data_IF_507670649953
#
_entry.id   IF_507670649953
#
_cell.length_a   1.000
_cell.length_b   1.000
_cell.length_c   1.000
_cell.angle_alpha   90.00
_cell.angle_beta   90.00
_cell.angle_gamma   90.00
#
_symmetry.space_group_name_H-M   'P 1'
#
loop_
_entity.id
_entity.type
_entity.pdbx_description
1 polymer ?
#
# COMPACT_ATOMS: atom_id res chain seq x y z
N UNK A 1 -27.32 -1.93 -16.56
CA UNK A 1 -26.96 -2.89 -15.17
C UNK A 1 -25.96 -2.32 -14.02
N UNK A 2 -26.55 -2.96 -12.88
CA UNK A 2 -26.79 -2.75 -11.71
C UNK A 2 -24.52 -2.89 -11.56
N UNK A 3 -24.20 -1.72 -10.69
CA UNK A 3 -22.86 -1.54 -10.53
C UNK A 3 -22.05 -3.40 -9.95
N UNK A 4 -22.91 -3.64 -9.02
CA UNK A 4 -22.62 -4.83 -8.72
C UNK A 4 -22.26 -6.01 -9.74
N UNK A 5 -22.78 -6.52 -10.49
CA UNK A 5 -22.83 -7.05 -11.37
C UNK A 5 -21.80 -7.25 -12.37
N UNK A 6 -21.30 -6.36 -12.44
CA UNK A 6 -20.05 -5.72 -13.58
C UNK A 6 -19.16 -6.19 -12.36
N UNK A 7 -19.15 -5.72 -11.56
CA UNK A 7 -17.92 -5.80 -10.40
C UNK A 7 -17.54 -7.59 -10.70
N UNK A 8 -18.66 -8.24 -10.29
CA UNK A 8 -18.62 -9.71 -10.31
C UNK A 8 -17.97 -10.23 -11.19
N UNK A 9 -18.44 -10.10 -12.80
CA UNK A 9 -18.30 -10.26 -13.95
C UNK A 9 -16.61 -9.75 -13.96
N UNK A 10 -16.36 -8.15 -13.89
CA UNK A 10 -14.85 -8.21 -13.64
C UNK A 10 -13.71 -9.13 -12.91
N UNK A 11 -14.79 -9.68 -11.42
CA UNK A 11 -13.87 -10.46 -10.65
C UNK A 11 -13.56 -11.88 -11.29
N UNK A 12 -14.77 -12.34 -11.86
CA UNK A 12 -14.30 -13.78 -12.33
C UNK A 12 -13.75 -13.72 -13.10
N UNK A 13 -13.52 -12.74 -14.26
CA UNK A 13 -12.84 -12.50 -15.44
C UNK A 13 -11.44 -12.74 -15.32
N UNK A 14 -10.82 -11.76 -13.95
CA UNK A 14 -9.87 -11.40 -13.12
C UNK A 14 -9.05 -12.70 -12.43
N UNK A 15 -10.24 -13.57 -12.07
CA UNK A 15 -9.83 -15.11 -11.30
C UNK A 15 -9.75 -14.56 -9.97
N UNK A 16 -10.18 -13.25 -9.26
CA UNK A 16 -10.38 -12.83 -8.06
C UNK A 16 -11.44 -13.19 -7.34
N UNK A 17 -11.44 -13.41 -6.06
CA UNK A 17 -12.12 -13.71 -5.07
C UNK A 17 -13.17 -12.19 -4.77
N UNK A 18 -14.44 -12.73 -4.48
CA UNK A 18 -15.23 -11.58 -3.56
C UNK A 18 -15.55 -11.63 -2.18
N UNK A 19 -15.29 -10.80 -1.79
CA UNK A 19 -15.17 -10.62 -0.77
C UNK A 19 -17.02 -10.01 -0.56
N UNK A 20 -17.55 -10.17 0.53
CA UNK A 20 -19.00 -9.49 0.70
C UNK A 20 -18.56 -8.15 1.53
N UNK A 21 -17.55 -7.71 1.91
CA UNK A 21 -17.53 -6.52 2.21
C UNK A 21 -16.94 -5.16 1.03
N UNK A 22 -16.14 -6.50 0.22
CA UNK A 22 -15.89 -5.31 -1.28
C UNK A 22 -17.62 -5.07 -1.91
N UNK A 23 -18.67 -5.95 -1.79
CA UNK A 23 -20.12 -5.72 -2.17
C UNK A 23 -20.32 -4.64 -2.02
N UNK A 24 -20.50 -4.61 -0.39
CA UNK A 24 -20.85 -3.26 0.41
C UNK A 24 -20.31 -1.95 0.08
N UNK A 25 -19.13 -2.01 -0.48
CA UNK A 25 -18.11 -0.63 -0.87
C UNK A 25 -18.86 -0.63 -2.41
N UNK A 26 -18.84 -1.40 -2.96
CA UNK A 26 -19.12 -1.25 -4.57
C UNK A 26 -20.76 -0.93 -4.66
N UNK A 27 -21.79 -1.32 -3.61
CA UNK A 27 -22.95 -0.69 -3.33
C UNK A 27 -23.07 0.69 -2.99
N UNK A 28 -21.85 0.64 -2.27
CA UNK A 28 -22.16 2.22 -1.78
C UNK A 28 -21.75 3.44 -2.93
N UNK A 29 -20.96 2.74 -3.78
CA UNK A 29 -19.83 3.43 -4.32
C UNK A 29 -21.35 3.71 -5.33
N UNK A 30 -21.99 3.05 -6.13
CA UNK A 30 -23.10 2.88 -7.05
C UNK A 30 -23.94 4.17 -6.17
N UNK A 31 -24.60 4.25 -5.36
CA UNK A 31 -25.18 5.27 -4.74
C UNK A 31 -24.64 6.22 -4.50
N UNK A 32 -23.36 6.61 -4.52
CA UNK A 32 -22.46 7.51 -4.35
C UNK A 32 -22.74 8.17 -6.37
N UNK A 33 -22.81 7.51 -7.01
CA UNK A 33 -22.45 7.46 -8.44
C UNK A 33 -24.12 8.41 -8.90
N UNK A 34 -24.96 7.31 -8.33
CA UNK A 34 -26.21 8.15 -8.71
C UNK A 34 -26.95 9.40 -8.36
N UNK A 35 -26.01 9.99 -6.87
CA UNK A 35 -26.43 10.73 -6.32
C UNK A 35 -25.42 12.24 -6.78
N UNK A 36 -24.21 11.50 -7.60
CA UNK A 36 -23.36 12.88 -8.08
C UNK A 36 -23.65 12.96 -9.54
N UNK A 37 -23.91 11.80 -10.30
CA UNK A 37 -24.11 11.93 -11.65
C UNK A 37 -25.48 11.67 -12.50
N UNK A 38 -26.23 10.90 -11.72
CA UNK A 38 -27.62 10.63 -12.58
C UNK A 38 -28.68 12.24 -12.76
N UNK A 39 -28.80 12.35 -13.97
CA UNK A 39 -29.19 13.87 -14.62
C UNK A 39 -30.68 13.22 -14.61
N UNK A 40 -31.57 12.63 -14.02
CA UNK A 40 -33.22 12.13 -13.90
C UNK A 40 -33.34 13.80 -13.29
N UNK A 41 -34.42 13.88 -13.93
CA UNK A 41 -35.02 15.72 -14.10
C UNK A 41 -35.87 15.46 -12.60
N UNK A 42 -36.35 14.22 -12.46
CA UNK A 42 -36.89 14.38 -10.88
C UNK A 42 -36.18 14.58 -9.89
N UNK A 43 -34.83 14.18 -9.97
CA UNK A 43 -33.73 14.02 -8.99
C UNK A 43 -33.76 15.56 -8.17
N UNK A 44 -33.90 16.86 -8.85
CA UNK A 44 -33.39 18.01 -8.48
C UNK A 44 -34.13 18.54 -7.48
N UNK A 45 -35.65 18.22 -7.32
CA UNK A 45 -36.34 18.74 -6.30
C UNK A 45 -36.21 18.07 -4.55
N UNK A 46 -35.63 16.68 -4.53
CA UNK A 46 -35.06 15.66 -3.49
C UNK A 46 -33.60 15.65 -3.19
N UNK A 47 -32.71 16.45 -3.77
CA UNK A 47 -31.15 16.22 -3.33
C UNK A 47 -30.95 16.92 -2.31
N UNK A 48 -30.81 16.44 -1.11
CA UNK A 48 -29.98 16.30 -0.18
C UNK A 48 -28.41 16.66 -0.12
N UNK A 49 -27.66 18.01 0.20
CA UNK A 49 -26.72 18.23 -0.28
C UNK A 49 -25.41 16.93 -0.49
N UNK A 50 -25.79 16.45 -1.69
CA UNK A 50 -24.82 15.01 -2.11
C UNK A 50 -23.10 15.30 -1.93
N UNK A 51 -22.62 14.35 -0.92
CA UNK A 51 -21.23 14.49 -0.25
C UNK A 51 -20.52 14.29 -1.54
N UNK A 52 -19.17 15.20 -2.10
CA UNK A 52 -18.80 15.28 -3.24
C UNK A 52 -17.56 14.39 -3.29
N UNK A 53 -16.94 13.79 -2.49
CA UNK A 53 -15.88 12.95 -1.64
C UNK A 53 -16.40 11.41 -1.65
N UNK A 54 -15.31 10.38 -2.02
CA UNK A 54 -15.59 9.02 -1.97
C UNK A 54 -14.15 8.38 -0.75
N UNK A 55 -14.34 8.22 0.23
CA UNK A 55 -13.09 7.98 0.61
C UNK A 55 -12.76 6.74 1.34
N UNK A 56 -12.24 6.04 0.73
CA UNK A 56 -12.06 4.22 0.87
C UNK A 56 -10.55 4.16 1.57
N UNK A 57 -10.70 3.73 2.95
CA UNK A 57 -9.68 3.55 3.94
C UNK A 57 -9.49 1.91 4.43
N UNK A 58 -8.36 1.08 4.70
CA UNK A 58 -8.12 -0.02 5.59
C UNK A 58 -6.86 -0.62 5.20
N UNK A 59 -6.64 -1.56 5.43
CA UNK A 59 -5.04 -2.65 5.73
C UNK A 59 -4.68 -2.57 4.44
N UNK A 60 -3.01 -2.54 4.24
CA UNK A 60 -2.66 -2.65 2.93
C UNK A 60 -3.04 -4.23 2.08
N UNK A 61 -3.22 -4.51 1.01
CA UNK A 61 -3.39 -5.34 0.10
C UNK A 61 -5.27 -6.02 0.13
N UNK A 62 -6.19 -5.55 0.75
CA UNK A 62 -7.36 -5.45 0.66
C UNK A 62 -7.85 -4.99 -0.46
N UNK A 63 -7.82 -4.65 -1.25
CA UNK A 63 -8.08 -4.04 -2.89
C UNK A 63 -8.51 -2.88 -2.77
N UNK A 64 -8.66 -1.84 -1.80
CA UNK A 64 -8.89 -1.25 -2.48
C UNK A 64 -8.58 0.19 -3.28
N UNK A 65 -7.44 0.12 -4.27
CA UNK A 65 -7.10 1.10 -5.34
C UNK A 65 -7.96 -0.30 -6.48
N UNK A 66 -7.82 -1.43 -6.68
CA UNK A 66 -8.70 -2.18 -7.31
C UNK A 66 -10.15 -1.79 -7.42
N UNK A 67 -10.86 -1.79 -6.06
CA UNK A 67 -12.07 -1.27 -6.41
C UNK A 67 -12.42 0.27 -6.98
N UNK A 68 -11.77 0.79 -6.47
CA UNK A 68 -11.73 2.36 -7.41
C UNK A 68 -11.34 2.42 -8.60
N UNK A 69 -10.18 1.83 -8.96
CA UNK A 69 -9.98 1.67 -10.46
C UNK A 69 -11.18 0.57 -11.10
N UNK A 70 -11.78 0.00 -10.97
CA UNK A 70 -12.89 -0.75 -10.90
C UNK A 70 -14.03 0.86 -11.06
N UNK A 71 -14.62 0.86 -10.64
CA UNK A 71 -15.22 2.18 -10.45
C UNK A 71 -15.45 3.49 -11.35
N UNK A 72 -13.71 4.09 -11.34
CA UNK A 72 -13.22 5.05 -12.08
C UNK A 72 -13.31 4.51 -13.31
N UNK A 73 -12.98 3.43 -14.23
CA UNK A 73 -13.17 3.38 -15.44
C UNK A 73 -14.42 2.84 -15.85
N UNK A 74 -15.51 3.11 -14.55
CA UNK A 74 -16.79 3.05 -15.29
C UNK A 74 -17.36 4.39 -15.85
N UNK A 75 -16.96 5.29 -15.51
CA UNK A 75 -17.42 6.52 -16.57
C UNK A 75 -16.64 6.93 -17.64
N UNK A 76 -17.54 7.70 -18.34
CA UNK A 76 -16.93 7.91 -19.42
C UNK A 76 -16.47 9.63 -19.93
N UNK A 77 -16.50 10.33 -18.88
CA UNK A 77 -16.01 11.79 -18.32
C UNK A 77 -15.07 11.91 -18.40
N UNK A 78 -14.49 13.04 -18.12
CA UNK A 78 -12.61 13.56 -18.31
C UNK A 78 -12.72 13.11 -16.62
N UNK A 79 -11.48 12.10 -16.71
CA UNK A 79 -11.42 12.00 -15.02
C UNK A 79 -9.54 12.14 -15.05
N UNK A 80 -8.98 11.98 -13.92
CA UNK A 80 -7.58 12.13 -13.38
C UNK A 80 -7.31 11.03 -11.95
N UNK A 81 -6.38 10.41 -12.54
CA UNK A 81 -5.67 9.25 -11.47
C UNK A 81 -4.63 10.00 -11.58
N UNK A 82 -4.53 10.23 -9.59
CA UNK A 82 -2.91 10.39 -9.34
C UNK A 82 -2.55 9.94 -8.37
N UNK A 83 -1.16 9.32 -7.89
CA UNK A 83 -0.77 9.43 -6.58
C UNK A 83 -0.67 11.00 -5.87
N UNK A 84 -1.32 10.43 -4.81
CA UNK A 84 -1.53 11.95 -4.04
C UNK A 84 0.04 13.13 -3.65
N UNK A 85 1.57 12.40 -3.44
CA UNK A 85 2.23 12.78 -2.90
C UNK A 85 2.79 13.35 -4.93
N UNK A 86 2.78 12.74 -6.05
CA UNK A 86 2.66 13.47 -7.18
C UNK A 86 2.55 14.44 -7.18
N UNK A 87 0.78 14.32 -6.88
CA UNK A 87 -0.35 15.75 -7.08
C UNK A 87 0.19 16.95 -6.16
N UNK A 88 1.01 16.63 -5.09
CA UNK A 88 1.41 17.71 -4.30
C UNK A 88 2.48 18.22 -4.52
N UNK A 89 3.62 17.54 -5.09
CA UNK A 89 4.86 17.90 -5.88
C UNK A 89 4.22 18.47 -7.13
N UNK A 90 3.58 18.63 -8.41
CA UNK A 90 3.51 19.50 -8.95
C UNK A 90 2.65 20.61 -8.51
N UNK A 91 1.71 20.70 -7.60
CA UNK A 91 1.13 21.71 -6.89
C UNK A 91 2.03 22.60 -6.08
N UNK A 92 3.02 21.82 -5.76
CA UNK A 92 4.12 23.05 -5.12
C UNK A 92 5.13 23.75 -6.26
N UNK A 93 5.33 22.84 -7.03
CA UNK A 93 5.75 23.52 -8.24
C UNK A 93 5.26 24.22 -9.13
N UNK A 94 4.16 24.20 -9.06
CA UNK A 94 3.12 25.09 -10.03
C UNK A 94 3.16 26.65 -8.58
N UNK A 95 2.91 26.46 -7.66
CA UNK A 95 3.24 27.42 -6.54
C UNK A 95 4.41 28.27 -6.77
N UNK A 96 5.57 27.65 -6.97
CA UNK A 96 6.88 28.01 -6.88
C UNK A 96 6.82 28.73 -8.49
N UNK A 97 6.38 28.41 -8.80
CA UNK A 97 7.04 29.08 -10.62
C UNK A 97 5.20 30.12 -11.40
N UNK A 98 4.52 30.27 -9.97
CA UNK A 98 3.90 31.37 -10.18
C UNK A 98 3.86 32.61 -9.21
N UNK A 99 3.75 33.53 -10.16
CA UNK A 99 4.19 34.67 -9.41
C UNK A 99 2.96 35.56 -9.08
N UNK A 100 1.48 35.25 -9.78
CA UNK A 100 0.54 35.49 -8.56
C UNK A 100 -0.01 34.82 -7.42
N UNK A 101 1.12 34.72 -6.53
CA UNK A 101 0.85 33.68 -4.96
C UNK A 101 -0.22 33.79 -4.47
N UNK A 102 -1.11 34.66 -4.64
CA UNK A 102 -2.14 34.78 -3.61
C UNK A 102 -3.32 34.16 -4.81
N UNK A 103 -3.46 34.34 -5.92
CA UNK A 103 -4.42 33.81 -6.73
C UNK A 103 -3.94 32.06 -7.33
N UNK A 104 -2.68 31.59 -7.00
CA UNK A 104 -2.09 30.19 -7.57
C UNK A 104 -3.19 29.33 -7.40
N UNK A 105 -3.43 29.29 -5.98
CA UNK A 105 -4.84 27.92 -5.50
C UNK A 105 -5.74 27.80 -6.18
N UNK A 106 -6.51 29.22 -6.58
CA UNK A 106 -7.47 29.06 -7.35
C UNK A 106 -7.15 28.72 -8.88
N UNK A 107 -5.70 29.61 -10.01
CA UNK A 107 -5.31 29.06 -11.05
C UNK A 107 -5.53 27.72 -10.83
N UNK A 108 -4.46 27.16 -10.07
CA UNK A 108 -4.59 25.58 -9.86
C UNK A 108 -5.37 24.67 -10.30
N UNK A 109 -7.06 25.08 -9.08
CA UNK A 109 -7.54 24.35 -9.33
C UNK A 109 -8.60 24.42 -10.69
N UNK A 110 -8.56 25.94 -11.48
CA UNK A 110 -9.20 26.21 -12.61
C UNK A 110 -8.49 24.78 -13.91
N UNK A 111 -7.26 24.93 -13.48
CA UNK A 111 -6.42 24.18 -14.55
C UNK A 111 -6.48 22.70 -14.35
N UNK A 112 -7.04 22.01 -13.43
CA UNK A 112 -7.80 21.09 -13.04
C UNK A 112 -9.28 21.07 -13.48
N UNK A 113 -9.65 21.76 -13.56
CA UNK A 113 -11.62 21.51 -13.89
C UNK A 113 -11.45 21.78 -15.22
N UNK A 114 -10.67 22.08 -15.75
CA UNK A 114 -10.49 22.01 -17.56
C UNK A 114 -9.84 20.09 -17.90
N UNK A 115 -9.17 19.69 -16.76
CA UNK A 115 -9.11 18.09 -16.55
C UNK A 115 -9.92 16.83 -16.20
N UNK A 116 -10.22 17.61 -15.29
CA UNK A 116 -11.02 16.18 -15.11
C UNK A 116 -12.17 17.01 -14.24
N UNK A 117 -13.57 15.84 -14.26
CA UNK A 117 -14.39 15.77 -13.40
C UNK A 117 -14.48 14.96 -12.06
N UNK A 118 -13.32 14.30 -12.37
CA UNK A 118 -13.57 13.28 -11.11
C UNK A 118 -11.70 13.18 -10.92
N UNK A 119 -11.68 13.84 -9.89
CA UNK A 119 -9.89 12.73 -9.94
C UNK A 119 -10.09 12.18 -8.45
N UNK A 120 -9.13 10.88 -8.57
CA UNK A 120 -9.07 9.86 -8.09
C UNK A 120 -7.43 10.31 -7.35
N UNK A 121 -7.18 10.23 -6.07
CA UNK A 121 -6.12 9.98 -5.00
C UNK A 121 -5.29 9.00 -4.62
N UNK A 122 -4.97 8.05 -5.59
CA UNK A 122 -4.15 6.69 -4.48
C UNK A 122 -3.60 7.07 -3.69
N UNK A 123 -3.44 6.49 -2.73
CA UNK A 123 -2.45 6.12 -1.46
C UNK A 123 -2.28 7.90 -0.92
N UNK A 124 -3.52 8.36 -0.70
CA UNK A 124 -3.33 9.40 -0.13
C UNK A 124 -3.08 9.25 1.96
N UNK A 125 -2.23 10.03 1.86
CA UNK A 125 -1.70 10.47 3.10
C UNK A 125 -0.84 11.68 3.25
N UNK A 126 -0.63 12.14 4.56
CA UNK A 126 -0.02 13.43 4.81
C UNK A 126 1.12 12.82 5.73
N UNK A 127 2.16 13.51 5.37
CA UNK A 127 3.71 13.09 5.95
C UNK A 127 4.37 14.64 6.34
N UNK A 128 4.25 15.01 6.01
CA UNK A 128 4.76 16.67 5.92
C UNK A 128 3.97 18.24 6.16
N UNK A 129 4.74 18.60 7.11
CA UNK A 129 3.65 19.99 7.58
C UNK A 129 3.05 20.99 6.73
N UNK A 130 4.06 21.50 5.42
CA UNK A 130 3.73 22.19 4.21
C UNK A 130 2.25 21.28 3.43
N UNK A 131 2.21 20.32 3.44
CA UNK A 131 1.24 19.53 2.39
C UNK A 131 -0.32 19.87 4.03
N UNK A 132 0.04 19.82 5.03
CA UNK A 132 -0.64 19.50 5.91
C UNK A 132 -1.67 21.56 6.17
N UNK A 133 -0.35 22.29 5.64
CA UNK A 133 -0.93 23.74 6.31
C UNK A 133 -1.73 24.25 4.32
N UNK A 134 -1.76 23.43 3.83
CA UNK A 134 -2.24 24.12 2.26
C UNK A 134 -2.99 23.29 2.15
N UNK A 135 -3.75 21.92 2.38
CA UNK A 135 -4.57 21.42 2.05
C UNK A 135 -6.09 21.30 2.59
N UNK A 136 -6.19 22.25 3.38
CA UNK A 136 -7.92 22.82 3.77
C UNK A 136 -7.86 23.97 2.74
N UNK A 137 -7.46 24.53 1.94
CA UNK A 137 -7.80 26.07 0.95
C UNK A 137 -7.37 25.48 -0.29
N UNK A 138 -6.56 24.22 -0.59
CA UNK A 138 -6.95 23.18 -2.02
C UNK A 138 -7.97 22.80 -2.06
N UNK A 139 -8.83 21.87 -0.92
CA UNK A 139 -9.66 21.49 -0.53
C UNK A 139 -11.00 21.91 -0.84
N UNK A 140 -11.05 23.02 0.59
CA UNK A 140 -12.48 23.85 -0.50
C UNK A 140 -12.36 24.88 -1.83
N UNK A 141 -11.38 24.67 -2.69
CA UNK A 141 -11.22 25.40 -3.84
C UNK A 141 -11.99 24.07 -4.63
N UNK A 142 -11.67 22.80 -4.35
CA UNK A 142 -11.91 22.07 -5.13
C UNK A 142 -13.39 21.66 -4.59
N UNK A 143 -13.74 21.44 -4.04
CA UNK A 143 -15.30 21.24 -3.43
C UNK A 143 -16.20 22.19 -4.36
N UNK A 144 -15.51 23.78 -3.86
CA UNK A 144 -16.28 24.86 -4.55
C UNK A 144 -16.68 24.42 -5.89
N UNK A 145 -15.64 24.04 -6.61
CA UNK A 145 -15.66 23.99 -8.03
C UNK A 145 -17.02 22.72 -8.64
N UNK A 146 -17.29 21.98 -6.91
CA UNK A 146 -17.95 20.67 -7.40
C UNK A 146 -17.27 19.42 -8.49
N UNK A 147 -16.14 19.19 -7.53
CA UNK A 147 -15.51 18.30 -8.34
C UNK A 147 -15.44 17.23 -7.67
N UNK A 148 -16.11 15.86 -8.01
CA UNK A 148 -16.16 14.97 -7.20
C UNK A 148 -14.45 14.10 -7.05
N UNK A 149 -14.19 13.45 -5.95
CA UNK A 149 -12.78 13.24 -5.77
C UNK A 149 -13.13 11.77 -4.80
N UNK A 150 -12.55 10.71 -5.55
CA UNK A 150 -11.84 9.62 -4.94
C UNK A 150 -10.21 9.56 -3.92
N UNK A 151 -10.64 9.18 -2.97
CA UNK A 151 -9.55 8.46 -2.19
C UNK A 151 -9.52 7.05 -1.20
N UNK A 152 -7.88 6.82 -2.14
CA UNK A 152 -7.59 5.86 -0.90
C UNK A 152 -6.52 5.83 -0.15
N UNK A 153 -6.69 5.22 0.84
CA UNK A 153 -5.82 5.53 1.85
C UNK A 153 -5.76 4.24 2.93
N UNK A 154 -4.79 3.92 3.65
CA UNK A 154 -4.65 3.34 4.75
C UNK A 154 -5.00 3.97 6.21
N UNK A 155 -5.05 4.66 6.54
CA UNK A 155 -5.50 5.40 7.62
C UNK A 155 -6.85 6.33 7.53
N UNK A 156 -7.46 6.12 8.71
CA UNK A 156 -8.82 7.11 8.68
C UNK A 156 -8.41 8.30 8.80
N UNK A 157 -9.48 8.84 8.40
CA UNK A 157 -10.10 10.50 8.03
C UNK A 157 -9.25 10.98 9.35
N UNK A 158 -10.20 10.46 10.54
CA UNK A 158 -9.50 11.30 11.90
C UNK A 158 -8.28 11.10 12.11
N UNK A 159 -7.64 10.26 11.98
CA UNK A 159 -6.16 10.03 12.17
C UNK A 159 -4.92 9.97 11.43
N UNK A 160 -5.79 10.86 10.20
CA UNK A 160 -4.53 11.79 9.68
C UNK A 160 -3.78 12.52 9.65
N UNK A 161 -2.55 12.54 9.70
CA UNK A 161 -1.51 13.21 10.77
C UNK A 161 -0.98 13.54 12.01
N UNK A 162 -2.04 12.03 12.41
CA UNK A 162 -2.23 12.24 14.18
C UNK A 162 -0.89 12.29 14.84
N UNK A 163 0.88 12.76 14.47
CA UNK A 163 1.58 12.75 15.24
C UNK A 163 2.31 13.81 14.66
N UNK A 164 1.85 14.98 13.36
CA UNK A 164 2.04 15.85 13.05
C UNK A 164 2.23 17.33 13.77
N UNK A 165 3.75 17.36 13.25
CA UNK A 165 3.79 19.01 13.78
C UNK A 165 2.52 19.87 13.63
N UNK A 166 2.12 20.82 14.56
CA UNK A 166 1.42 21.87 14.64
C UNK A 166 0.16 20.85 14.10
N UNK A 167 -0.22 19.99 14.44
CA UNK A 167 -1.79 19.60 14.15
C UNK A 167 -2.87 19.95 14.24
N UNK A 168 -3.34 21.23 14.98
CA UNK A 168 -4.25 21.64 15.21
C UNK A 168 -4.50 22.85 13.94
N UNK A 169 -3.77 23.12 13.06
CA UNK A 169 -3.97 23.87 12.01
C UNK A 169 -4.44 22.87 10.96
N UNK A 170 -4.30 21.34 11.13
CA UNK A 170 -4.40 20.54 10.05
C UNK A 170 -5.70 20.36 10.35
N UNK A 171 -6.57 20.10 11.34
CA UNK A 171 -7.90 19.90 12.08
C UNK A 171 -9.24 20.45 11.16
N UNK A 172 -8.73 21.74 10.52
CA UNK A 172 -9.79 22.50 10.03
C UNK A 172 -10.10 21.35 8.18
N UNK A 173 -9.07 21.10 7.75
CA UNK A 173 -9.19 20.20 6.62
C UNK A 173 -9.81 19.31 7.05
N UNK A 174 -9.09 18.15 8.09
CA UNK A 174 -10.10 17.18 8.48
C UNK A 174 -11.57 17.14 8.47
N UNK A 175 -11.96 18.23 9.21
CA UNK A 175 -13.58 18.41 9.32
C UNK A 175 -14.21 18.70 8.05
N UNK A 176 -13.49 19.61 7.07
CA UNK A 176 -13.87 19.53 4.97
C UNK A 176 -14.02 18.64 5.05
N UNK A 177 -13.05 17.46 5.04
CA UNK A 177 -12.87 16.33 4.02
C UNK A 177 -13.81 14.98 4.93
N UNK A 178 -14.11 15.36 5.95
CA UNK A 178 -15.09 14.99 6.76
C UNK A 178 -16.42 14.98 6.52
N UNK A 179 -16.73 16.42 6.11
CA UNK A 179 -18.38 16.80 5.71
C UNK A 179 -18.39 16.68 4.62
N UNK A 180 -17.42 16.60 3.52
CA UNK A 180 -17.69 16.46 1.94
C UNK A 180 -17.57 15.03 1.66
N UNK A 181 -17.38 13.78 2.37
CA UNK A 181 -16.59 12.88 1.54
C UNK A 181 -17.65 11.59 2.57
N UNK A 182 -17.69 9.90 1.47
CA UNK A 182 -18.61 9.25 2.58
C UNK A 182 -17.02 8.55 3.30
N UNK A 183 -17.03 7.99 4.00
CA UNK A 183 -16.12 7.47 4.70
C UNK A 183 -16.66 6.09 4.82
N UNK A 184 -15.40 5.00 4.21
CA UNK A 184 -15.99 3.79 4.29
C UNK A 184 -14.68 2.79 4.67
N UNK A 185 -14.50 2.39 5.48
CA UNK A 185 -13.86 1.02 5.71
C UNK A 185 -13.71 -0.27 5.16
N UNK A 186 -12.58 -0.89 4.27
CA UNK A 186 -12.45 -2.08 3.58
C UNK A 186 -11.68 -2.77 4.60
N UNK A 187 -12.40 -3.66 5.39
CA UNK A 187 -11.54 -4.65 6.36
C UNK A 187 -11.88 -6.19 5.14
N UNK A 188 -10.67 -7.30 5.27
CA UNK A 188 -11.39 -8.54 5.02
C UNK A 188 -11.58 -9.21 6.30
N UNK A 189 -12.10 -9.64 7.01
CA UNK A 189 -12.03 -10.48 7.75
C UNK A 189 -10.92 -11.62 7.92
N UNK A 190 -10.29 -12.09 8.69
CA UNK A 190 -9.29 -13.25 8.69
C UNK A 190 -9.25 -13.98 8.04
N UNK A 191 -10.52 -15.01 8.38
CA UNK A 191 -10.96 -16.02 8.15
C UNK A 191 -10.83 -16.39 6.09
N UNK A 192 -10.37 -15.12 5.34
CA UNK A 192 -10.60 -15.15 3.93
C UNK A 192 -8.51 -15.49 3.47
N UNK A 193 -7.97 -14.80 4.20
CA UNK A 193 -6.51 -15.05 4.47
C UNK A 193 -6.04 -16.57 4.76
N UNK A 194 -7.16 -17.45 5.29
CA UNK A 194 -7.05 -19.05 5.79
C UNK A 194 -7.29 -19.70 4.16
N UNK A 195 -8.00 -19.76 3.37
CA UNK A 195 -8.68 -20.10 2.23
C UNK A 195 -8.10 -20.13 1.14
N UNK A 196 -6.96 -19.41 0.85
CA UNK A 196 -5.91 -19.83 0.03
C UNK A 196 -4.80 -21.21 0.35
N UNK A 197 -5.56 -22.36 0.56
CA UNK A 197 -5.34 -24.08 0.55
C UNK A 197 -4.97 -23.46 -1.32
N UNK A 198 -3.37 -24.16 -1.70
CA UNK A 198 -3.24 -24.63 -2.53
C UNK A 198 -2.38 -23.47 -3.50
N UNK A 199 -1.31 -22.75 -3.01
CA UNK A 199 -0.28 -22.59 -4.07
C UNK A 199 0.56 -21.95 -3.48
N UNK A 200 1.72 -22.65 -2.75
CA UNK A 200 3.15 -22.61 -2.19
C UNK A 200 3.07 -21.23 -1.33
N UNK A 201 2.59 -21.68 -0.49
CA UNK A 201 2.96 -20.45 0.86
C UNK A 201 4.46 -20.62 1.08
N UNK A 202 5.28 -20.32 1.06
CA UNK A 202 6.71 -19.79 1.14
C UNK A 202 6.89 -19.02 3.16
N UNK A 203 6.37 -18.99 3.87
CA UNK A 203 6.50 -19.07 4.45
C UNK A 203 6.14 -20.11 5.74
N UNK A 204 7.39 -20.96 6.46
CA UNK A 204 7.54 -22.27 6.26
C UNK A 204 7.78 -22.02 8.55
N UNK A 205 7.09 -22.90 9.27
CA UNK A 205 6.83 -22.77 10.57
C UNK A 205 5.71 -24.13 10.89
N UNK A 206 6.51 -24.70 12.11
CA UNK A 206 7.76 -23.98 13.39
C UNK A 206 8.47 -24.47 12.74
N UNK A 207 10.34 -23.62 13.20
CA UNK A 207 11.46 -24.08 12.98
C UNK A 207 11.73 -25.88 13.47
N UNK A 208 11.33 -27.03 12.46
CA UNK A 208 11.73 -28.49 12.73
C UNK A 208 12.38 -28.84 11.51
N UNK A 209 12.73 -30.21 11.41
CA UNK A 209 12.95 -30.85 10.46
C UNK A 209 12.15 -31.30 9.63
N UNK A 210 10.43 -30.98 9.40
CA UNK A 210 9.89 -31.18 8.28
C UNK A 210 10.17 -29.65 7.11
N UNK A 211 10.09 -28.55 7.86
CA UNK A 211 10.63 -27.43 7.43
C UNK A 211 11.68 -27.38 6.58
N UNK A 212 12.81 -27.36 7.55
CA UNK A 212 13.74 -27.50 6.84
C UNK A 212 13.95 -28.42 5.89
N UNK A 213 13.62 -29.95 5.49
CA UNK A 213 13.61 -30.83 4.83
C UNK A 213 12.67 -29.99 3.76
N UNK A 214 11.88 -28.87 3.63
CA UNK A 214 10.82 -28.35 2.67
C UNK A 214 11.37 -27.64 2.04
N UNK A 215 12.18 -26.61 2.79
CA UNK A 215 12.97 -25.19 2.48
C UNK A 215 14.11 -25.93 1.54
N UNK A 216 14.90 -26.69 2.06
CA UNK A 216 16.21 -27.53 1.43
C UNK A 216 15.85 -28.42 -0.17
N UNK A 217 14.51 -28.82 -0.40
CA UNK A 217 13.79 -29.58 -0.90
C UNK A 217 13.26 -28.19 -2.11
N UNK A 218 12.81 -26.76 -2.39
CA UNK A 218 12.80 -26.01 -2.76
C UNK A 218 13.97 -25.35 -3.19
N UNK A 219 14.76 -24.94 -2.41
CA UNK A 219 16.03 -24.57 -2.84
C UNK A 219 16.67 -25.14 -3.62
N UNK A 220 16.81 -26.67 -3.49
CA UNK A 220 17.44 -27.37 -4.55
C UNK A 220 17.18 -27.74 -6.11
N UNK A 221 15.43 -27.50 -5.69
CA UNK A 221 14.89 -27.68 -7.05
C UNK A 221 14.87 -26.01 -7.77
N UNK A 222 15.02 -25.05 -7.19
CA UNK A 222 15.55 -23.85 -7.87
C UNK A 222 16.76 -23.20 -8.19
N UNK A 223 17.61 -24.26 -7.62
CA UNK A 223 19.31 -23.51 -7.59
C UNK A 223 19.65 -24.93 -8.58
N UNK A 224 19.15 -26.07 -9.44
CA UNK A 224 19.85 -27.15 -10.07
C UNK A 224 20.06 -26.57 -10.86
N UNK A 225 20.83 -27.49 -11.70
CA UNK A 225 21.99 -26.85 -12.77
C UNK A 225 22.76 -25.43 -12.48
N UNK A 226 23.11 -24.52 -11.48
CA UNK A 226 23.12 -23.22 -11.11
C UNK A 226 24.60 -23.92 -9.59
N UNK A 227 25.79 -23.24 -10.21
CA UNK A 227 26.92 -23.49 -9.69
C UNK A 227 26.65 -22.39 -8.30
N UNK A 228 27.18 -22.99 -6.78
CA UNK A 228 27.45 -21.68 -6.17
C UNK A 228 28.80 -20.85 -6.43
N UNK A 229 28.26 -19.68 -7.05
CA UNK A 229 29.44 -18.48 -7.20
C UNK A 229 29.80 -17.35 -5.85
N UNK A 230 30.23 -17.50 -4.91
CA UNK A 230 29.96 -16.52 -4.21
C UNK A 230 30.01 -14.98 -4.39
N UNK A 231 28.66 -14.01 -4.29
CA UNK A 231 28.93 -12.49 -5.06
C UNK A 231 29.28 -12.07 -3.60
N UNK A 232 30.49 -11.09 -4.60
CA UNK A 232 31.55 -9.67 -3.61
C UNK A 232 30.29 -8.64 -3.45
N UNK A 233 30.05 -7.74 -3.09
CA UNK A 233 29.54 -6.25 -3.35
C UNK A 233 30.22 -5.48 -2.67
N UNK A 234 31.03 -4.35 -3.52
CA UNK A 234 31.36 -3.14 -2.31
C UNK A 234 30.64 -2.53 -2.37
N UNK A 235 30.07 -2.13 -1.12
CA UNK A 235 29.55 -1.00 -0.48
C UNK A 235 29.96 0.37 0.29
N UNK A 236 30.40 0.92 -0.64
CA UNK A 236 31.22 2.58 -0.06
C UNK A 236 32.97 2.05 0.43
N UNK A 237 33.72 1.37 -0.16
CA UNK A 237 34.95 0.70 0.62
C UNK A 237 34.57 -0.17 1.33
N UNK A 238 33.23 -0.61 1.89
CA UNK A 238 33.56 -1.90 2.45
C UNK A 238 33.06 -2.82 1.58
N UNK A 239 33.67 -4.47 1.57
CA UNK A 239 33.10 -5.91 1.12
C UNK A 239 32.44 -6.62 1.58
N UNK A 240 30.41 -6.67 1.25
CA UNK A 240 29.86 -7.55 1.60
C UNK A 240 29.95 -8.64 0.88
N UNK A 241 29.90 -9.86 1.57
CA UNK A 241 29.83 -11.20 0.71
C UNK A 241 28.60 -12.50 1.19
N UNK A 242 28.10 -12.55 -0.52
CA UNK A 242 27.08 -13.45 0.11
C UNK A 242 27.34 -14.70 -0.51
N UNK A 243 27.72 -15.60 0.59
CA UNK A 243 28.08 -17.12 0.47
C UNK A 243 27.34 -17.90 -0.45
N UNK A 244 26.05 -18.15 -0.27
CA UNK A 244 24.90 -18.76 -0.83
C UNK A 244 24.82 -18.22 -2.15
N UNK A 245 25.04 -17.79 -3.33
CA UNK A 245 24.73 -17.24 -4.17
C UNK A 245 24.14 -18.39 -5.41
N UNK A 246 23.55 -18.17 -5.83
CA UNK A 246 23.21 -19.00 -7.25
C UNK A 246 22.60 -18.70 -8.28
N UNK A 247 23.27 -17.62 -9.03
CA UNK A 247 22.53 -16.69 -10.50
C UNK A 247 21.37 -15.62 -10.26
N UNK A 248 21.31 -15.31 -9.28
CA UNK A 248 20.53 -14.18 -8.70
C UNK A 248 19.34 -15.11 -7.78
N UNK A 249 19.98 -16.24 -6.92
CA UNK A 249 19.70 -16.59 -6.37
C UNK A 249 20.13 -17.04 -5.10
N UNK A 250 20.13 -15.97 -3.58
CA UNK A 250 20.49 -15.63 -2.24
C UNK A 250 19.88 -16.95 -1.33
N UNK A 251 21.22 -17.25 -0.13
CA UNK A 251 20.27 -17.61 0.86
C UNK A 251 20.77 -17.45 1.79
N UNK A 252 20.78 -16.98 2.93
CA UNK A 252 20.85 -16.44 4.40
C UNK A 252 20.15 -16.99 5.15
N UNK A 253 20.68 -16.84 6.48
CA UNK A 253 20.47 -16.64 7.85
C UNK A 253 19.85 -15.38 8.03
N UNK A 254 19.06 -15.86 8.91
CA UNK A 254 18.41 -14.31 9.11
C UNK A 254 20.00 -13.78 10.58
N UNK A 255 20.50 -14.17 11.33
CA UNK A 255 21.44 -13.45 11.68
C UNK A 255 22.38 -12.88 10.72
N UNK A 256 22.52 -13.75 9.43
CA UNK A 256 23.38 -12.96 8.52
C UNK A 256 23.55 -11.57 8.20
N UNK A 257 21.63 -11.41 7.93
CA UNK A 257 21.05 -10.12 7.64
C UNK A 257 20.89 -9.19 8.51
N UNK A 258 20.77 -9.65 9.58
CA UNK A 258 19.70 -8.54 10.80
C UNK A 258 20.30 -8.79 12.35
N UNK A 259 21.22 -9.45 12.29
CA UNK A 259 22.69 -9.30 13.44
C UNK A 259 23.61 -8.40 13.24
N UNK A 260 24.34 -8.75 12.17
CA UNK A 260 24.90 -7.81 11.56
C UNK A 260 24.98 -6.51 11.29
N UNK A 261 25.75 -5.52 11.02
CA UNK A 261 25.55 -4.26 11.40
C UNK A 261 25.33 -3.84 9.55
N UNK A 262 24.44 -4.52 9.44
CA UNK A 262 23.48 -3.87 7.50
C UNK A 262 22.59 -3.07 8.18
N UNK A 263 22.41 -1.79 7.02
CA UNK A 263 21.57 -1.18 6.67
C UNK A 263 21.01 -1.14 5.53
N UNK A 264 19.93 -0.12 5.35
CA UNK A 264 19.29 0.32 3.80
C UNK A 264 19.69 0.26 2.95
N UNK A 265 21.32 0.71 2.75
CA UNK A 265 22.19 0.42 1.50
C UNK A 265 22.60 -0.77 1.18
N UNK A 266 23.03 -1.71 2.00
CA UNK A 266 23.40 -2.87 2.09
C UNK A 266 22.20 -3.70 1.48
N UNK A 267 20.85 -3.75 2.04
CA UNK A 267 19.74 -3.96 1.49
C UNK A 267 19.85 -3.98 0.01
N UNK A 268 19.79 -2.84 -0.21
CA UNK A 268 19.79 -2.12 -1.28
C UNK A 268 20.86 -2.79 -2.57
N UNK A 269 21.33 -2.98 -1.83
CA UNK A 269 22.63 -3.89 -3.09
C UNK A 269 22.73 -5.58 -2.89
N UNK A 270 22.12 -6.04 -2.45
CA UNK A 270 21.82 -7.58 -1.87
C UNK A 270 20.42 -7.51 -3.05
N UNK A 271 19.52 -6.52 -2.59
CA UNK A 271 18.12 -6.45 -3.54
C UNK A 271 18.58 -6.48 -5.35
N UNK A 272 19.18 -5.21 -5.64
CA UNK A 272 20.18 -5.61 -6.99
C UNK A 272 20.52 -6.74 -7.74
N UNK A 273 21.33 -7.27 -6.45
CA UNK A 273 21.69 -8.70 -7.79
C UNK A 273 20.56 -10.01 -7.08
N UNK A 274 19.41 -9.80 -6.18
CA UNK A 274 19.22 -11.39 -6.24
C UNK A 274 17.65 -11.39 -6.68
N UNK A 275 17.17 -12.28 -7.65
CA UNK A 275 16.00 -12.84 -8.72
C UNK A 275 14.76 -13.44 -7.39
N UNK A 276 15.15 -13.64 -6.41
CA UNK A 276 14.77 -14.94 -5.22
C UNK A 276 15.83 -14.97 -4.17
N UNK A 277 15.29 -14.71 -2.45
CA UNK A 277 15.94 -15.06 -1.62
C UNK A 277 15.43 -16.08 -0.65
N UNK A 278 16.11 -16.54 -0.08
CA UNK A 278 15.88 -17.40 1.16
C UNK A 278 16.10 -17.12 2.66
N UNK A 279 15.33 -16.47 3.52
CA UNK A 279 15.66 -15.98 4.75
C UNK A 279 15.31 -17.66 5.63
N UNK A 280 16.51 -18.09 6.48
CA UNK A 280 16.55 -19.43 7.47
C UNK A 280 16.41 -18.69 9.16
N UNK A 281 15.46 -19.07 9.83
CA UNK A 281 15.49 -19.45 10.94
C UNK A 281 14.89 -17.55 11.82
N UNK A 282 14.09 -17.41 11.04
CA UNK A 282 13.41 -16.38 11.53
C UNK A 282 12.96 -15.94 12.88
N UNK A 283 13.64 -15.57 14.28
CA UNK A 283 13.29 -15.63 15.42
C UNK A 283 11.82 -14.97 15.85
N UNK A 284 11.16 -15.22 16.39
CA UNK A 284 9.70 -14.38 17.24
C UNK A 284 10.55 -12.80 17.99
N UNK A 285 10.20 -11.94 17.60
CA UNK A 285 10.11 -10.22 18.34
C UNK A 285 10.11 -10.24 19.25
N UNK A 286 10.61 -9.80 20.09
CA UNK A 286 10.82 -8.91 21.05
C UNK A 286 11.15 -7.65 21.91
N UNK A 287 11.20 -7.10 23.28
CA UNK A 287 12.10 -5.84 23.37
C UNK A 287 13.63 -6.33 23.21
N UNK A 288 14.24 -8.27 23.53
CA UNK A 288 15.38 -7.73 22.88
C UNK A 288 16.42 -7.82 22.00
N UNK A 289 15.27 -7.76 21.02
CA UNK A 289 15.82 -8.51 19.73
C UNK A 289 15.45 -7.18 19.10
N UNK A 290 14.99 -5.59 19.39
CA UNK A 290 14.20 -4.90 18.52
C UNK A 290 14.81 -4.23 17.36
N UNK A 291 16.35 -4.22 17.75
CA UNK A 291 17.11 -3.27 16.72
C UNK A 291 17.62 -4.55 15.34
N UNK A 292 17.58 -5.70 15.78
CA UNK A 292 17.55 -6.93 14.58
C UNK A 292 15.73 -7.13 14.02
N UNK A 293 14.56 -6.72 14.72
CA UNK A 293 13.42 -5.89 13.98
C UNK A 293 13.19 -4.76 13.46
N UNK A 294 13.87 -4.44 13.54
CA UNK A 294 14.00 -2.77 12.78
C UNK A 294 14.51 -3.05 11.53
N UNK A 295 15.87 -3.56 11.80
CA UNK A 295 16.63 -4.37 9.71
C UNK A 295 15.79 -4.77 9.22
N UNK A 296 14.78 -5.91 9.97
CA UNK A 296 13.95 -6.59 9.21
C UNK A 296 13.10 -6.00 8.48
N UNK A 297 12.04 -5.37 9.11
CA UNK A 297 11.55 -4.30 8.97
C UNK A 297 12.08 -3.66 7.34
N UNK A 298 13.62 -3.31 7.56
CA UNK A 298 13.75 -2.00 6.14
C UNK A 298 14.39 -3.09 5.61
N UNK A 299 14.79 -4.20 5.73
CA UNK A 299 15.08 -5.18 4.54
C UNK A 299 13.95 -5.59 3.60
N UNK A 300 12.60 -6.19 4.17
CA UNK A 300 11.37 -6.28 3.63
C UNK A 300 10.33 -4.97 3.18
N UNK A 301 10.85 -4.38 3.49
CA UNK A 301 10.25 -2.97 2.90
C UNK A 301 10.77 -2.54 1.61
N UNK A 302 12.90 -2.88 1.47
CA UNK A 302 13.09 -2.95 0.16
C UNK A 302 12.72 -4.41 -0.86
N UNK A 303 12.73 -5.12 -0.29
CA UNK A 303 12.43 -6.17 -1.16
C UNK A 303 10.89 -6.38 -1.67
N UNK A 304 10.33 -5.94 -1.31
CA UNK A 304 9.28 -5.43 -1.21
C UNK A 304 9.08 -4.01 -2.87
N UNK A 305 9.26 -3.31 -2.32
CA UNK A 305 9.35 -2.14 -3.12
C UNK A 305 10.03 -2.97 -4.99
N UNK A 306 10.98 -4.31 -4.74
CA UNK A 306 11.60 -4.66 -6.05
C UNK A 306 10.38 -6.18 -6.43
N UNK A 307 9.36 -6.01 -5.55
CA UNK A 307 9.16 -7.51 -5.99
C UNK A 307 9.59 -8.81 -5.97
N UNK A 308 10.78 -8.66 -5.38
CA UNK A 308 11.58 -10.13 -5.34
C UNK A 308 10.82 -11.12 -4.36
N UNK A 309 10.50 -12.30 -4.58
CA UNK A 309 9.64 -13.22 -4.22
C UNK A 309 10.84 -13.71 -3.11
N UNK A 310 10.37 -14.29 -1.76
CA UNK A 310 11.19 -14.87 -0.87
C UNK A 310 10.45 -16.17 -0.10
N UNK A 311 11.27 -16.87 0.10
CA UNK A 311 10.77 -18.38 1.05
C UNK A 311 11.78 -17.64 2.93
N UNK A 312 10.57 -17.67 3.49
CA UNK A 312 11.46 -17.73 5.28
C UNK A 312 10.94 -18.99 5.53
N UNK A 313 11.76 -19.61 7.08
CA UNK A 313 11.41 -20.55 7.82
C UNK A 313 11.64 -19.80 9.08
N UNK A 314 10.58 -19.49 10.08
CA UNK A 314 10.59 -19.41 11.36
C UNK A 314 10.08 -19.82 12.20
N UNK A 315 10.71 -19.22 13.35
CA UNK A 315 9.91 -20.02 14.82
C UNK A 315 8.23 -20.13 14.91
N UNK A 316 7.83 -19.07 14.68
CA UNK A 316 6.40 -18.95 14.87
C UNK A 316 5.53 -18.54 13.07
N UNK A 317 4.24 -18.73 13.71
CA UNK A 317 3.49 -18.70 11.86
C UNK A 317 3.11 -17.47 11.50
N UNK A 318 3.11 -16.71 10.64
CA UNK A 318 3.49 -15.50 9.99
C UNK A 318 2.63 -14.29 10.78
N UNK A 319 1.06 -14.93 10.97
CA UNK A 319 -0.29 -14.55 12.09
C UNK A 319 0.02 -14.37 13.26
N UNK A 320 1.21 -15.09 13.73
CA UNK A 320 1.78 -15.20 15.40
C UNK A 320 2.98 -14.78 15.43
N UNK A 321 3.53 -13.93 14.86
CA UNK A 321 4.74 -13.00 14.95
C UNK A 321 4.40 -12.14 16.10
N UNK A 322 5.72 -12.29 17.60
CA UNK A 322 5.41 -11.36 17.75
C UNK A 322 6.05 -9.73 17.50
N UNK A 323 5.88 -8.54 18.26
CA UNK A 323 6.61 -7.50 17.95
C UNK A 323 7.72 -6.77 18.97
N UNK A 324 8.27 -6.19 19.45
CA UNK A 324 8.50 -5.06 20.35
C UNK A 324 7.22 -3.98 20.59
N UNK A 325 6.84 -3.37 21.34
CA UNK A 325 5.85 -2.59 21.73
C UNK A 325 6.79 -1.34 20.71
N UNK A 326 7.44 -0.69 20.66
CA UNK A 326 7.98 0.69 20.17
C UNK A 326 7.64 0.24 18.71
N UNK A 327 7.84 -1.00 17.84
CA UNK A 327 7.50 -1.25 16.05
C UNK A 327 6.02 -2.20 15.87
N UNK A 328 5.16 -1.81 16.93
CA UNK A 328 4.11 -3.00 16.93
C UNK A 328 3.29 -2.58 15.99
N UNK A 329 3.00 -1.12 15.81
CA UNK A 329 2.62 -0.21 14.61
C UNK A 329 2.84 -0.89 13.36
N UNK A 330 4.62 -0.70 13.21
CA UNK A 330 5.25 -0.64 11.77
C UNK A 330 4.81 -2.12 11.44
N UNK A 331 5.39 -2.80 12.54
CA UNK A 331 5.72 -4.32 12.02
C UNK A 331 4.28 -5.56 11.38
N UNK A 332 3.20 -4.46 11.81
CA UNK A 332 1.74 -4.90 11.28
C UNK A 332 1.76 -4.78 9.10
N UNK A 333 2.50 -3.93 9.24
CA UNK A 333 2.52 -3.65 7.67
C UNK A 333 3.70 -4.58 6.70
N UNK A 334 4.65 -4.92 7.30
CA UNK A 334 5.67 -5.71 7.42
C UNK A 334 4.74 -7.40 7.30
N UNK A 335 3.96 -7.34 8.27
CA UNK A 335 3.36 -8.91 8.41
C UNK A 335 2.45 -9.25 6.56
N UNK A 336 1.95 -7.63 6.17
CA UNK A 336 0.97 -7.49 5.08
C UNK A 336 1.86 -7.85 3.67
N UNK A 337 3.13 -7.38 3.86
CA UNK A 337 4.34 -7.65 2.92
C UNK A 337 4.84 -8.76 2.42
N UNK A 338 5.05 -9.58 4.23
CA UNK A 338 5.60 -11.02 3.92
C UNK A 338 4.75 -11.94 3.05
N UNK A 339 3.12 -11.14 3.24
CA UNK A 339 2.51 -12.44 3.02
C UNK A 339 2.36 -12.18 1.70
N UNK A 340 2.81 -10.89 0.99
CA UNK A 340 2.25 -10.76 -0.82
C UNK A 340 3.79 -11.44 -1.07
N UNK A 341 4.84 -11.35 -0.96
CA UNK A 341 6.01 -11.59 -0.77
C UNK A 341 6.22 -13.12 -1.18
N UNK A 342 5.60 -13.83 -0.06
CA UNK A 342 5.53 -15.37 0.07
C UNK A 342 4.86 -15.94 -0.64
N UNK A 343 3.39 -15.22 -1.42
CA UNK A 343 2.79 -15.66 -2.75
C UNK A 343 3.26 -15.07 -4.02
N UNK A 344 3.88 -14.30 -4.06
CA UNK A 344 4.37 -14.16 -5.97
C UNK A 344 4.83 -15.33 -6.45
N UNK A 345 4.19 -15.45 -7.86
CA UNK A 345 4.33 -16.59 -8.78
C UNK A 345 5.82 -16.54 -9.26
N UNK A 346 6.66 -17.02 -9.15
CA UNK A 346 7.66 -17.74 -9.62
C UNK A 346 7.91 -18.44 -10.73
#
# INVERSE_FOLDING_TARGET
MKLEKKFIEFCSSKKLEINSNQIKIINSLEKFQNNNFDNSFLSSFFKKESKLGFYLHGDVGVGKTMILDFFFKQFEIKKTKVHFNEFMINFHDFMFNNDKKDKAIEIFVNNLRNKAKILFFDEFQVTNIGDAMILGRLFEKIIENKKCVLFSSNIKINDLYEDGLQRDQFLPFLKILKENSIERELSINEDYRINKKDNLNRFLSPLNETTNFKLNKFFRELTKHKTNNPKKLDIKGRELVINNFYEGIAKFKFDELCDKNLGAEDYLQISNCCNFIFIEELPDFNENNSNQQQRFITLIDIIYEKKIPILISSEKSINNLNSSKSLSKIFKRTISRLHELTSIKI
#
